data_IF_841849425784
#
_entry.id   IF_841849425784
#
_cell.length_a   1.000
_cell.length_b   1.000
_cell.length_c   1.000
_cell.angle_alpha   90.00
_cell.angle_beta   90.00
_cell.angle_gamma   90.00
#
_symmetry.space_group_name_H-M   'P 1'
#
loop_
_entity.id
_entity.type
_entity.pdbx_description
1 polymer ?
#
# COMPACT_ATOMS: atom_id res chain seq x y z
N UNK A 1 0.93 7.13 -19.78
CA UNK A 1 0.80 5.57 -20.72
C UNK A 1 0.15 6.31 -21.79
N UNK A 2 0.52 4.91 -23.13
CA UNK A 2 -1.02 4.88 -24.25
C UNK A 2 -0.79 3.49 -24.77
N UNK A 3 -2.33 2.92 -24.55
CA UNK A 3 -2.18 1.41 -24.93
C UNK A 3 -2.43 1.26 -26.53
N UNK A 4 -2.45 0.30 -27.42
CA UNK A 4 -2.28 0.21 -28.44
C UNK A 4 -3.29 0.56 -29.30
N UNK A 5 -4.67 -0.03 -28.17
CA UNK A 5 -5.90 1.06 -28.87
C UNK A 5 -6.13 2.86 -29.02
N UNK A 6 -4.95 3.46 -28.29
CA UNK A 6 -4.71 4.33 -28.10
C UNK A 6 -5.83 5.58 -26.79
N UNK A 7 -6.32 4.23 -25.88
CA UNK A 7 -6.21 4.58 -24.38
C UNK A 7 -5.19 5.30 -23.86
N UNK A 8 -4.91 6.04 -22.73
CA UNK A 8 -3.90 6.82 -22.19
C UNK A 8 -4.38 6.48 -20.83
N UNK A 9 -3.40 6.63 -20.31
CA UNK A 9 -2.81 6.89 -18.59
C UNK A 9 -2.31 7.51 -18.25
N UNK A 10 -2.75 8.92 -17.30
CA UNK A 10 -1.91 10.15 -17.00
C UNK A 10 -2.68 10.29 -15.41
N UNK A 11 -1.44 10.74 -14.62
CA UNK A 11 -1.51 11.30 -13.41
C UNK A 11 -1.33 12.70 -13.39
N UNK A 12 -1.76 13.75 -12.51
CA UNK A 12 -1.47 14.84 -12.81
C UNK A 12 -2.02 15.09 -11.20
N UNK A 13 -1.48 16.49 -10.23
CA UNK A 13 -1.61 16.55 -8.81
C UNK A 13 -2.53 16.19 -8.17
N UNK A 14 -3.61 16.06 -9.11
CA UNK A 14 -5.02 16.41 -8.24
C UNK A 14 -5.30 14.64 -8.16
N UNK A 15 -5.37 14.30 -9.65
CA UNK A 15 -6.07 12.89 -9.60
C UNK A 15 -5.49 12.07 -11.02
N UNK A 16 -5.60 10.83 -11.01
CA UNK A 16 -5.59 9.84 -12.21
C UNK A 16 -6.45 10.17 -13.28
N UNK A 17 -6.16 10.34 -14.18
CA UNK A 17 -6.99 10.10 -15.50
C UNK A 17 -6.48 8.73 -16.47
N UNK A 18 -7.96 7.92 -16.88
CA UNK A 18 -8.18 6.93 -17.65
C UNK A 18 -9.15 7.40 -19.18
N UNK A 19 -7.99 7.35 -19.80
CA UNK A 19 -8.91 7.82 -21.33
C UNK A 19 -9.09 9.21 -21.38
N UNK A 20 -8.88 10.21 -20.92
CA UNK A 20 -8.30 11.43 -20.57
C UNK A 20 -9.68 11.90 -19.56
N UNK A 21 -10.50 10.71 -18.98
CA UNK A 21 -11.71 11.27 -18.08
C UNK A 21 -10.64 10.82 -16.56
N UNK A 22 -11.43 12.04 -15.90
CA UNK A 22 -10.92 11.80 -14.54
C UNK A 22 -11.04 10.39 -13.92
N UNK A 23 -10.25 9.92 -13.03
CA UNK A 23 -10.48 8.63 -12.54
C UNK A 23 -10.51 8.02 -11.13
N UNK A 24 -10.85 7.78 -9.81
CA UNK A 24 -10.32 7.90 -8.69
C UNK A 24 -10.35 6.17 -8.51
N UNK A 25 -9.00 5.86 -8.15
CA UNK A 25 -9.04 4.33 -7.98
C UNK A 25 -9.67 3.90 -7.14
N UNK A 26 -10.58 2.75 -6.50
CA UNK A 26 -10.90 2.43 -5.25
C UNK A 26 -9.72 0.63 -5.23
N UNK A 27 -8.96 1.09 -4.29
CA UNK A 27 -7.83 -0.31 -4.66
C UNK A 27 -8.42 -1.16 -2.89
N UNK A 28 -8.08 -2.50 -3.88
CA UNK A 28 -8.32 -3.93 -2.52
C UNK A 28 -7.02 -4.49 -2.56
N UNK A 29 -6.32 -4.50 -1.54
CA UNK A 29 -5.34 -5.16 -1.59
C UNK A 29 -5.65 -6.82 -0.97
N UNK A 30 -4.77 -7.56 -2.00
CA UNK A 30 -5.18 -8.80 -1.85
C UNK A 30 -3.70 -9.73 -2.39
N UNK A 31 -3.51 -10.64 -1.55
CA UNK A 31 -1.93 -11.20 -1.38
C UNK A 31 -2.36 -12.91 -2.17
N UNK A 32 -2.47 -13.01 -3.40
CA UNK A 32 -2.32 -13.70 -4.16
C UNK A 32 -1.58 -15.22 -3.01
N UNK A 33 -0.69 -15.35 -2.83
CA UNK A 33 -0.15 -15.91 -2.60
C UNK A 33 -0.22 -16.63 -1.14
N UNK A 34 -1.07 -15.99 -0.94
CA UNK A 34 -1.96 -16.46 1.19
C UNK A 34 -3.57 -16.76 0.17
N UNK A 35 -3.96 -16.82 -0.96
CA UNK A 35 -5.14 -17.54 -1.37
C UNK A 35 -4.78 -19.20 -2.26
N UNK A 36 -5.30 -19.94 -2.18
CA UNK A 36 -5.16 -20.98 -2.90
C UNK A 36 -6.10 -20.84 -4.34
N UNK A 37 -5.07 -21.07 -5.34
CA UNK A 37 -5.19 -20.44 -6.82
C UNK A 37 -6.28 -20.63 -7.36
N UNK A 38 -6.92 -22.10 -6.81
CA UNK A 38 -8.63 -22.80 -7.34
C UNK A 38 -9.37 -21.32 -7.04
N UNK A 39 -9.38 -20.44 -6.13
CA UNK A 39 -10.34 -19.48 -5.31
C UNK A 39 -9.67 -18.28 -6.23
N UNK A 40 -8.89 -18.05 -6.53
CA UNK A 40 -8.49 -16.41 -7.17
C UNK A 40 -9.68 -15.94 -8.06
N UNK A 41 -10.09 -16.79 -8.80
CA UNK A 41 -11.19 -16.26 -9.63
C UNK A 41 -12.42 -15.92 -8.78
N UNK A 42 -12.65 -16.68 -8.07
CA UNK A 42 -14.06 -16.73 -7.51
C UNK A 42 -13.78 -15.25 -6.45
N UNK A 43 -12.64 -15.04 -5.97
CA UNK A 43 -12.02 -14.40 -5.10
C UNK A 43 -12.19 -12.58 -5.74
N UNK A 44 -11.52 -12.95 -6.96
CA UNK A 44 -11.31 -11.32 -7.72
C UNK A 44 -13.00 -11.23 -8.16
N UNK A 45 -13.64 -11.91 -8.51
CA UNK A 45 -15.41 -11.32 -8.32
C UNK A 45 -16.14 -10.81 -7.36
N UNK A 46 -15.98 -11.58 -6.53
CA UNK A 46 -16.11 -10.75 -4.66
C UNK A 46 -15.38 -9.52 -4.55
N UNK A 47 -13.84 -9.06 -4.93
CA UNK A 47 -13.60 -7.79 -4.95
C UNK A 47 -14.25 -7.09 -6.02
N UNK A 48 -14.45 -7.28 -7.22
CA UNK A 48 -15.36 -6.88 -8.38
C UNK A 48 -16.55 -6.21 -7.71
N UNK A 49 -17.26 -7.28 -7.53
CA UNK A 49 -18.93 -7.28 -6.49
C UNK A 49 -19.19 -6.62 -5.35
N UNK A 50 -18.00 -6.37 -4.96
CA UNK A 50 -17.90 -5.38 -3.93
C UNK A 50 -17.27 -3.60 -4.28
N UNK A 51 -17.48 -3.41 -5.29
CA UNK A 51 -17.12 -1.99 -6.24
C UNK A 51 -15.99 -1.48 -6.09
N UNK A 52 -14.60 -2.52 -5.80
CA UNK A 52 -13.43 -2.42 -6.10
C UNK A 52 -12.97 -2.36 -7.47
N UNK A 53 -12.13 -1.16 -7.72
CA UNK A 53 -11.57 -1.19 -9.64
C UNK A 53 -10.61 -1.88 -9.72
N UNK A 54 -9.69 -1.52 -8.45
CA UNK A 54 -8.06 -1.95 -8.90
C UNK A 54 -7.83 -2.84 -7.77
N UNK A 55 -7.09 -3.80 -8.45
CA UNK A 55 -6.56 -4.67 -7.02
C UNK A 55 -5.17 -4.86 -6.96
N UNK A 56 -4.59 -4.39 -5.57
CA UNK A 56 -2.83 -4.47 -5.97
C UNK A 56 -2.81 -5.81 -5.05
N UNK A 57 -1.41 -6.14 -5.09
CA UNK A 57 -0.87 -7.35 -4.67
C UNK A 57 0.79 -7.30 -4.62
N UNK A 58 0.90 -7.43 -3.93
CA UNK A 58 2.73 -7.75 -3.23
C UNK A 58 3.40 -8.72 -4.25
N UNK A 59 3.97 -9.02 -4.65
CA UNK A 59 5.02 -9.92 -4.69
C UNK A 59 6.29 -9.78 -4.05
N UNK A 60 6.13 -11.04 -3.01
CA UNK A 60 6.82 -11.55 -1.51
C UNK A 60 8.18 -12.03 -2.19
N UNK A 61 9.51 -11.42 -2.35
CA UNK A 61 10.48 -12.21 -3.04
C UNK A 61 10.88 -13.34 -2.08
N UNK A 62 10.88 -13.64 -0.79
CA UNK A 62 11.03 -14.91 0.33
C UNK A 62 9.86 -15.53 -0.24
N UNK A 63 9.24 -15.71 -0.80
CA UNK A 63 8.08 -16.46 -1.32
C UNK A 63 8.49 -17.35 -2.52
N UNK A 64 8.73 -16.14 -3.89
CA UNK A 64 9.46 -17.02 -4.63
C UNK A 64 10.59 -16.93 -5.10
N UNK A 65 11.27 -16.86 -4.53
CA UNK A 65 12.79 -17.47 -4.15
C UNK A 65 13.70 -17.99 -3.03
N UNK A 66 12.98 -19.18 -2.74
CA UNK A 66 13.01 -19.60 -1.06
C UNK A 66 14.67 -20.25 -0.89
N UNK A 67 15.10 -20.83 -2.07
CA UNK A 67 16.15 -20.85 -2.45
C UNK A 67 17.23 -20.14 -3.53
N UNK A 68 17.97 -19.28 -2.81
CA UNK A 68 18.95 -18.43 -3.65
C UNK A 68 18.95 -19.30 -5.33
N UNK A 69 18.60 -18.48 -6.48
CA UNK A 69 18.67 -18.84 -7.98
C UNK A 69 17.37 -19.72 -8.19
N UNK A 70 16.51 -20.17 -7.43
CA UNK A 70 15.69 -20.99 -7.76
C UNK A 70 14.38 -20.49 -7.43
N UNK A 71 13.96 -19.68 -8.26
CA UNK A 71 12.33 -19.03 -8.50
C UNK A 71 11.58 -19.82 -8.37
N UNK A 72 10.32 -19.92 -8.21
CA UNK A 72 9.15 -20.72 -7.91
C UNK A 72 7.99 -19.70 -8.45
N UNK A 73 6.97 -20.02 -9.49
CA UNK A 73 5.80 -19.74 -9.74
C UNK A 73 5.04 -20.29 -10.58
N UNK A 74 4.86 -21.48 -9.77
CA UNK A 74 3.94 -22.48 -10.09
C UNK A 74 2.85 -22.65 -8.27
N UNK A 75 1.42 -22.71 -9.32
CA UNK A 75 1.02 -22.92 -8.07
C UNK A 75 -0.30 -21.51 -7.26
N UNK A 76 0.26 -21.81 -6.30
CA UNK A 76 -0.29 -20.49 -5.66
C UNK A 76 0.61 -19.18 -5.63
N UNK A 77 1.75 -19.29 -6.82
CA UNK A 77 2.94 -18.21 -6.52
C UNK A 77 2.80 -18.12 -7.89
N UNK A 78 1.59 -18.46 -8.62
CA UNK A 78 1.60 -18.52 -10.24
C UNK A 78 1.07 -16.56 -10.52
N UNK A 79 2.02 -15.78 -10.17
CA UNK A 79 1.76 -14.41 -10.54
C UNK A 79 0.84 -13.56 -11.64
N UNK A 80 1.32 -14.61 -13.00
CA UNK A 80 1.08 -14.69 -14.44
C UNK A 80 -0.81 -14.75 -14.87
N UNK A 81 -0.91 -16.12 -13.76
CA UNK A 81 -2.08 -16.74 -13.87
C UNK A 81 -2.99 -16.13 -13.26
N UNK A 82 -2.48 -15.04 -11.69
CA UNK A 82 -3.29 -14.39 -10.93
C UNK A 82 -3.61 -13.30 -11.56
N UNK A 83 -2.53 -12.35 -12.68
CA UNK A 83 -2.81 -11.22 -13.34
C UNK A 83 -3.68 -11.30 -14.44
N UNK A 84 -3.51 -12.49 -14.90
CA UNK A 84 -4.32 -13.12 -16.56
C UNK A 84 -5.83 -12.92 -15.75
N UNK A 85 -6.62 -13.33 -14.71
CA UNK A 85 -7.63 -13.75 -14.26
C UNK A 85 -8.22 -12.12 -13.85
N UNK A 86 -7.14 -10.69 -13.16
CA UNK A 86 -7.49 -10.14 -12.80
C UNK A 86 -8.08 -9.32 -14.37
N UNK A 87 -7.31 -9.34 -15.60
CA UNK A 87 -7.27 -8.71 -16.84
C UNK A 87 -8.80 -9.52 -17.55
N UNK A 88 -8.98 -11.17 -17.03
CA UNK A 88 -10.31 -11.52 -17.49
C UNK A 88 -11.40 -11.17 -17.44
N UNK A 89 -11.38 -10.58 -16.04
CA UNK A 89 -12.58 -9.72 -15.55
C UNK A 89 -12.29 -8.30 -15.68
N UNK A 90 -11.62 -7.57 -16.23
CA UNK A 90 -11.78 -6.20 -16.74
C UNK A 90 -11.56 -5.90 -15.32
N UNK A 91 -10.53 -6.09 -14.34
CA UNK A 91 -10.00 -5.52 -12.84
C UNK A 91 -8.79 -4.67 -13.72
N UNK A 92 -8.63 -3.62 -12.76
CA UNK A 92 -7.10 -2.93 -13.23
C UNK A 92 -6.28 -3.48 -11.81
N UNK A 93 -4.69 -3.58 -11.95
CA UNK A 93 -3.80 -3.73 -11.22
C UNK A 93 -3.05 -3.08 -11.29
N UNK A 94 -2.73 -2.80 -9.65
CA UNK A 94 -0.93 -2.60 -9.18
C UNK A 94 -0.56 -3.21 -8.39
N UNK A 95 1.17 -3.74 -9.06
CA UNK A 95 1.67 -4.49 -8.92
C UNK A 95 2.94 -4.35 -8.01
N UNK A 96 3.01 -4.82 -6.50
CA UNK A 96 4.21 -3.83 -5.73
C UNK A 96 5.47 -5.20 -5.83
N UNK A 97 5.75 -4.10 -6.11
CA UNK A 97 7.32 -5.76 -6.62
C UNK A 97 8.42 -5.85 -5.64
N UNK A 98 8.32 -4.70 -4.54
CA UNK A 98 9.22 -4.74 -3.37
C UNK A 98 10.84 -4.18 -3.52
N UNK A 99 11.88 -4.14 -3.38
CA UNK A 99 12.45 -5.61 -2.91
C UNK A 99 11.41 -5.90 -1.80
N UNK A 100 11.44 -5.33 -0.81
CA UNK A 100 11.25 -4.89 0.14
C UNK A 100 9.16 -4.86 0.52
N UNK A 101 8.66 -5.71 0.98
CA UNK A 101 6.93 -5.16 0.75
C UNK A 101 6.22 -5.00 2.36
N UNK A 102 6.77 -5.15 3.54
CA UNK A 102 6.86 -5.25 4.90
C UNK A 102 5.72 -6.31 4.95
N UNK A 103 4.33 -6.34 4.71
CA UNK A 103 3.33 -7.34 4.44
C UNK A 103 3.04 -7.97 5.54
N UNK A 104 3.33 -7.78 7.25
CA UNK A 104 3.92 -8.85 7.73
C UNK A 104 4.15 -10.02 7.72
N UNK A 105 4.74 -10.30 6.38
CA UNK A 105 5.76 -11.18 6.00
C UNK A 105 7.04 -11.31 6.70
N UNK A 106 8.24 -12.48 6.99
CA UNK A 106 9.28 -12.35 7.45
C UNK A 106 9.92 -11.96 6.83
N UNK A 107 10.61 -10.93 7.46
CA UNK A 107 11.98 -10.37 7.13
C UNK A 107 11.46 -9.09 6.35
N UNK A 108 9.87 -9.11 6.15
CA UNK A 108 9.87 -7.99 5.03
C UNK A 108 9.39 -8.63 3.79
N UNK A 109 9.01 -9.64 3.68
CA UNK A 109 9.57 -10.43 1.71
C UNK A 109 11.15 -10.60 1.63
N UNK A 110 12.26 -10.41 2.07
CA UNK A 110 13.77 -10.33 2.08
C UNK A 110 13.86 -12.05 2.20
N UNK A 111 14.70 -12.55 1.23
CA UNK A 111 14.93 -14.01 1.40
C UNK A 111 15.90 -13.81 2.38
N UNK A 112 15.39 -15.13 3.49
CA UNK A 112 16.40 -15.54 4.29
C UNK A 112 17.74 -15.47 4.24
N UNK A 113 18.39 -15.89 3.04
CA UNK A 113 19.48 -16.63 2.60
C UNK A 113 20.39 -15.38 1.92
N UNK A 114 19.49 -13.75 2.15
CA UNK A 114 20.12 -12.66 1.87
C UNK A 114 20.97 -12.26 2.90
N UNK A 115 20.74 -12.76 4.22
CA UNK A 115 21.09 -11.70 5.31
C UNK A 115 22.41 -12.53 5.62
N UNK A 116 23.47 -12.11 6.13
CA UNK A 116 24.54 -12.17 6.67
C UNK A 116 25.89 -12.52 5.52
N UNK A 117 25.10 -12.02 4.45
CA UNK A 117 26.08 -11.35 3.25
C UNK A 117 26.74 -10.49 3.62
N UNK A 118 28.11 -9.95 3.18
CA UNK A 118 28.89 -8.77 3.15
C UNK A 118 28.15 -7.38 1.89
N UNK A 119 27.27 -7.21 2.48
CA UNK A 119 26.73 -6.04 1.81
C UNK A 119 25.47 -5.42 2.53
N UNK A 120 24.73 -4.55 2.31
CA UNK A 120 23.79 -3.42 2.52
C UNK A 120 22.73 -3.50 1.73
N UNK A 121 21.75 -4.19 2.58
CA UNK A 121 20.04 -4.21 1.88
C UNK A 121 19.43 -2.91 1.83
N UNK A 122 18.50 -2.89 1.01
CA UNK A 122 17.68 -1.61 0.80
C UNK A 122 18.44 -0.30 0.65
N UNK A 123 19.82 -0.19 0.38
CA UNK A 123 20.53 0.57 -0.40
C UNK A 123 21.32 0.93 -1.48
N UNK A 124 21.62 1.40 -1.75
CA UNK A 124 22.65 1.31 -3.45
C UNK A 124 23.78 0.43 -3.21
N UNK A 125 23.97 -0.30 -2.38
CA UNK A 125 25.00 -1.00 -2.59
C UNK A 125 24.89 -1.98 -3.83
N UNK A 126 26.25 -2.06 -4.54
CA UNK A 126 26.40 -2.45 -6.03
C UNK A 126 26.47 -4.30 -5.55
N UNK A 127 26.76 -4.87 -4.59
CA UNK A 127 26.42 -6.37 -4.55
C UNK A 127 24.49 -6.42 -4.20
N UNK A 128 24.01 -5.69 -3.37
CA UNK A 128 22.86 -5.46 -3.14
C UNK A 128 22.33 -6.10 -4.55
N UNK A 129 22.45 -4.59 -5.13
CA UNK A 129 21.49 -4.13 -6.25
C UNK A 129 21.39 -5.22 -7.41
N UNK A 130 22.39 -6.00 -7.49
CA UNK A 130 22.70 -7.28 -8.79
C UNK A 130 21.75 -8.41 -8.51
N UNK A 131 21.36 -8.81 -6.87
CA UNK A 131 19.94 -9.29 -6.71
C UNK A 131 18.98 -8.76 -7.31
N UNK A 132 18.77 -7.89 -6.73
CA UNK A 132 17.50 -6.84 -6.56
C UNK A 132 17.36 -6.61 -8.53
N UNK A 133 18.43 -6.50 -9.47
CA UNK A 133 18.11 -6.50 -10.58
C UNK A 133 17.32 -8.04 -11.10
N UNK A 134 17.72 -9.21 -10.43
CA UNK A 134 17.54 -10.51 -10.89
C UNK A 134 16.16 -10.48 -10.52
N UNK A 135 15.65 -10.08 -9.23
CA UNK A 135 14.52 -10.40 -9.13
C UNK A 135 13.66 -9.30 -10.04
N UNK A 136 13.85 -8.25 -10.12
CA UNK A 136 12.82 -7.27 -11.22
C UNK A 136 12.54 -8.26 -12.51
N UNK A 137 13.70 -8.50 -13.12
CA UNK A 137 13.98 -9.25 -14.33
C UNK A 137 12.74 -10.23 -14.54
N UNK A 138 12.74 -11.15 -13.03
CA UNK A 138 11.84 -12.04 -13.26
C UNK A 138 10.51 -11.97 -12.93
N UNK A 139 10.24 -10.71 -12.07
CA UNK A 139 8.99 -10.07 -12.15
C UNK A 139 8.36 -9.67 -13.63
N UNK A 140 9.31 -8.96 -14.09
CA UNK A 140 9.34 -8.27 -15.44
C UNK A 140 8.56 -9.99 -16.33
N UNK A 141 9.67 -11.06 -16.50
CA UNK A 141 8.89 -12.20 -17.09
C UNK A 141 7.67 -12.43 -17.06
N UNK A 142 7.15 -12.26 -15.66
CA UNK A 142 6.14 -13.09 -15.02
C UNK A 142 4.58 -11.96 -15.96
N UNK A 143 5.29 -10.52 -15.83
CA UNK A 143 4.34 -9.15 -16.00
C UNK A 143 4.22 -8.88 -17.41
N UNK A 144 4.75 -9.57 -18.23
CA UNK A 144 5.45 -9.27 -19.59
C UNK A 144 3.27 -9.53 -20.37
N UNK A 145 3.37 -7.90 -21.24
CA UNK A 145 2.24 -8.78 -21.96
C UNK A 145 0.86 -7.74 -21.25
N UNK A 146 1.24 -7.66 -19.90
CA UNK A 146 0.13 -7.23 -18.83
C UNK A 146 0.13 -5.51 -18.74
N UNK A 147 1.31 -5.05 -18.95
CA UNK A 147 1.07 -3.74 -18.59
C UNK A 147 0.12 -2.78 -19.61
N UNK A 148 -0.21 -1.31 -18.91
CA UNK A 148 -1.55 -1.02 -20.34
C UNK A 148 -0.44 -0.10 -21.32
N UNK A 149 0.59 0.08 -21.23
CA UNK A 149 1.37 -0.06 -22.67
C UNK A 149 0.97 -0.93 -23.69
N UNK A 150 0.63 -2.00 -23.12
CA UNK A 150 0.74 -3.32 -24.16
C UNK A 150 -0.68 -3.97 -24.18
N UNK A 151 -1.68 -3.06 -23.77
CA UNK A 151 -3.51 -2.97 -23.80
C UNK A 151 -3.59 -4.04 -22.52
N UNK A 152 -2.55 -4.26 -21.22
CA UNK A 152 -2.83 -4.99 -20.43
C UNK A 152 -3.62 -4.24 -19.25
N UNK A 153 -3.65 -5.12 -17.72
CA UNK A 153 -4.58 -4.27 -16.93
C UNK A 153 -3.51 -3.78 -16.09
N UNK A 154 -2.36 -3.88 -16.18
CA UNK A 154 -1.39 -3.05 -14.56
C UNK A 154 -1.45 -1.90 -15.33
N UNK A 155 -2.09 -1.10 -14.39
CA UNK A 155 -1.92 0.43 -14.33
C UNK A 155 -1.12 1.15 -13.29
N UNK A 156 -0.01 0.47 -12.48
CA UNK A 156 0.74 0.81 -11.50
C UNK A 156 1.71 -0.18 -11.19
N UNK A 157 2.98 0.24 -10.66
CA UNK A 157 4.08 -0.29 -9.64
C UNK A 157 4.32 0.57 -8.56
N UNK A 158 4.71 -0.36 -7.31
CA UNK A 158 4.72 0.23 -6.48
C UNK A 158 6.19 -0.38 -6.43
N UNK A 159 7.36 0.97 -6.04
CA UNK A 159 8.56 0.46 -5.54
C UNK A 159 8.62 0.34 -4.25
N UNK A 160 9.49 -0.56 -3.75
CA UNK A 160 9.69 -0.69 -1.95
C UNK A 160 8.54 -0.54 -1.50
N UNK A 161 8.74 -0.47 -0.42
CA UNK A 161 7.71 0.07 0.65
C UNK A 161 8.05 0.67 2.21
N UNK A 162 7.82 2.00 2.42
CA UNK A 162 8.05 2.56 3.36
C UNK A 162 9.68 2.93 3.50
N UNK A 163 10.63 3.19 2.79
CA UNK A 163 11.71 3.18 2.73
C UNK A 163 12.35 4.33 3.38
N UNK A 164 12.93 3.89 4.42
CA UNK A 164 13.39 4.45 5.78
C UNK A 164 12.28 4.92 6.69
N UNK A 165 11.30 4.34 6.68
CA UNK A 165 9.92 4.60 7.69
C UNK A 165 9.89 3.23 8.62
N UNK A 166 9.82 2.14 7.81
CA UNK A 166 9.65 1.06 8.67
C UNK A 166 10.70 -0.28 8.07
N UNK A 167 10.57 -1.14 9.11
CA UNK A 167 11.00 -2.38 8.80
C UNK A 167 11.00 -3.71 9.09
N UNK A 168 11.07 -4.97 9.37
CA UNK A 168 10.58 -6.28 9.70
C UNK A 168 11.39 -7.49 10.28
N UNK A 169 11.68 -7.28 11.43
CA UNK A 169 10.70 -7.23 12.34
C UNK A 169 10.19 -5.60 12.84
N UNK A 170 9.47 -5.37 13.49
CA UNK A 170 8.40 -3.91 13.84
C UNK A 170 9.96 -3.92 15.19
N UNK A 171 10.93 -3.24 15.34
CA UNK A 171 11.46 -3.53 16.74
C UNK A 171 10.77 -4.17 17.67
N UNK A 172 11.45 -5.91 17.95
CA UNK A 172 11.12 -6.40 19.24
C UNK A 172 12.06 -5.51 20.32
N UNK A 173 11.54 -5.08 21.42
CA UNK A 173 11.87 -4.87 22.38
C UNK A 173 11.70 -5.79 23.85
N UNK A 174 12.67 -6.61 24.11
CA UNK A 174 12.66 -7.03 25.41
C UNK A 174 13.23 -5.77 26.74
N UNK A 175 12.35 -5.50 27.93
CA UNK A 175 13.28 -4.39 28.19
C UNK A 175 14.43 -4.84 28.72
N UNK A 176 15.17 -3.44 28.52
CA UNK A 176 16.64 -3.55 29.47
C UNK A 176 17.98 -3.99 28.29
N UNK A 177 16.89 -4.42 26.96
CA UNK A 177 18.10 -5.60 26.02
C UNK A 177 18.37 -4.37 24.61
N UNK A 178 19.25 -4.41 24.27
CA UNK A 178 19.32 -3.73 22.95
C UNK A 178 18.81 -4.72 22.21
N UNK A 179 18.49 -3.42 21.30
CA UNK A 179 17.58 -4.02 19.70
C UNK A 179 18.36 -5.12 19.21
N UNK A 180 17.79 -6.14 18.88
CA UNK A 180 19.01 -7.13 17.86
C UNK A 180 18.55 -6.32 16.04
N UNK A 181 19.60 -5.67 16.02
CA UNK A 181 19.46 -5.42 14.77
C UNK A 181 19.74 -6.33 13.43
N UNK A 182 18.80 -6.98 12.27
CA UNK A 182 18.97 -7.53 11.42
C UNK A 182 19.59 -6.43 10.01
N UNK A 183 20.06 -7.13 9.33
CA UNK A 183 20.41 -5.97 7.70
C UNK A 183 19.87 -5.03 7.19
N UNK A 184 18.56 -5.47 7.65
CA UNK A 184 17.12 -5.12 7.12
C UNK A 184 17.26 -4.25 8.24
N UNK A 185 17.08 -3.40 8.97
CA UNK A 185 16.77 -2.68 9.93
C UNK A 185 17.40 -1.27 10.11
N UNK A 186 17.46 -0.52 8.85
CA UNK A 186 18.31 0.25 8.64
C UNK A 186 16.90 1.52 8.53
N UNK A 187 16.45 1.82 9.87
CA UNK A 187 15.49 2.60 10.03
C UNK A 187 15.71 3.65 11.00
N UNK A 188 15.41 4.93 10.31
CA UNK A 188 15.70 6.28 10.97
C UNK A 188 16.04 6.16 12.38
N UNK A 189 14.89 4.81 13.20
CA UNK A 189 14.57 5.35 14.46
C UNK A 189 15.76 3.89 15.49
N UNK A 190 16.80 3.83 14.59
CA UNK A 190 18.12 2.45 15.09
C UNK A 190 19.06 3.40 14.66
N UNK A 191 19.46 4.48 14.54
CA UNK A 191 20.85 5.15 14.38
C UNK A 191 21.29 5.51 15.72
N UNK A 192 20.39 5.02 16.73
CA UNK A 192 20.65 5.84 18.20
C UNK A 192 21.91 4.54 18.79
N UNK A 193 22.48 3.66 18.23
CA UNK A 193 23.38 3.05 19.04
C UNK A 193 24.62 2.66 17.98
N UNK A 194 25.23 3.79 17.82
CA UNK A 194 26.21 3.85 17.59
C UNK A 194 26.88 3.20 16.20
N UNK A 195 25.90 3.83 15.24
CA UNK A 195 26.17 3.58 13.54
C UNK A 195 27.12 4.23 13.26
N UNK A 196 28.29 3.64 12.59
CA UNK A 196 28.95 4.74 11.74
C UNK A 196 28.83 6.02 10.68
N UNK A 197 30.02 7.19 10.09
CA UNK A 197 29.75 7.65 9.59
C UNK A 197 29.17 7.55 8.75
N UNK A 198 29.25 6.40 7.55
CA UNK A 198 28.68 5.49 6.59
C UNK A 198 27.51 4.91 6.65
N UNK A 199 26.75 4.63 7.65
CA UNK A 199 25.34 4.44 7.86
C UNK A 199 24.66 5.17 8.13
N UNK A 200 25.58 6.68 8.64
CA UNK A 200 24.27 7.50 8.84
C UNK A 200 24.15 8.46 6.92
N UNK A 201 24.91 8.19 6.43
CA UNK A 201 24.76 9.09 5.00
C UNK A 201 23.75 8.30 4.16
N UNK A 202 23.71 6.50 4.44
CA UNK A 202 22.62 5.79 3.96
C UNK A 202 21.33 6.64 4.11
N UNK A 203 21.04 7.16 5.88
CA UNK A 203 19.51 7.12 6.24
C UNK A 203 19.42 8.72 5.73
N UNK A 204 20.36 9.44 5.20
CA UNK A 204 19.77 10.68 4.56
C UNK A 204 18.58 10.65 3.79
N UNK A 205 17.80 11.51 4.27
CA UNK A 205 16.65 12.00 2.71
C UNK A 205 16.76 11.49 1.42
N UNK A 206 17.84 12.10 1.14
CA UNK A 206 18.62 11.88 -0.33
C UNK A 206 19.55 10.65 -0.16
N UNK A 207 19.99 9.77 0.29
CA UNK A 207 20.10 8.83 0.25
C UNK A 207 19.33 7.76 -0.07
N UNK A 208 18.00 7.73 0.52
CA UNK A 208 16.92 7.13 0.36
C UNK A 208 15.92 7.56 -1.08
N UNK A 209 16.02 8.95 -1.17
CA UNK A 209 15.29 8.90 -2.82
C UNK A 209 16.67 8.76 -3.67
N UNK A 210 17.68 8.80 -3.83
CA UNK A 210 18.31 7.76 -4.94
C UNK A 210 18.05 6.60 -4.70
N UNK A 211 18.25 5.89 -3.73
CA UNK A 211 18.34 4.13 -3.88
C UNK A 211 16.79 4.07 -4.55
N UNK A 212 15.56 4.80 -4.23
CA UNK A 212 14.30 4.75 -4.83
C UNK A 212 14.63 5.05 -6.66
N UNK A 213 14.87 6.06 -7.10
CA UNK A 213 15.65 6.81 -8.01
C UNK A 213 16.20 4.66 -9.04
N UNK A 214 17.17 4.73 -8.30
CA UNK A 214 17.83 3.34 -8.70
C UNK A 214 17.24 2.16 -9.02
N UNK A 215 16.05 2.48 -7.72
CA UNK A 215 15.13 0.99 -8.23
C UNK A 215 14.12 1.06 -9.09
N UNK A 216 13.85 2.74 -9.71
CA UNK A 216 13.06 3.07 -10.49
C UNK A 216 13.90 2.70 -12.05
N UNK A 217 14.97 2.88 -12.12
CA UNK A 217 16.02 2.84 -13.14
C UNK A 217 16.22 1.28 -13.70
N UNK A 218 16.08 0.43 -12.45
CA UNK A 218 16.56 -0.80 -13.03
C UNK A 218 14.77 -1.51 -12.99
N UNK A 219 13.88 -1.53 -12.59
CA UNK A 219 12.41 -1.62 -13.24
C UNK A 219 12.00 -1.13 -14.11
N UNK A 220 12.54 0.10 -14.56
CA UNK A 220 12.26 0.55 -16.54
C UNK A 220 13.25 -0.30 -17.29
N UNK A 221 14.44 -0.57 -16.90
CA UNK A 221 15.51 -1.45 -17.82
C UNK A 221 14.78 -2.71 -18.47
N UNK A 222 14.31 -3.58 -17.20
CA UNK A 222 13.03 -4.74 -17.61
C UNK A 222 11.78 -4.00 -17.90
N UNK A 223 11.50 -3.07 -18.58
CA UNK A 223 10.40 -2.64 -19.29
C UNK A 223 8.80 -2.56 -18.26
N UNK A 224 9.21 -2.25 -17.58
CA UNK A 224 8.04 -1.89 -16.49
C UNK A 224 7.56 -0.87 -16.37
N UNK A 225 7.18 -0.25 -17.45
CA UNK A 225 6.88 1.19 -17.69
C UNK A 225 5.06 1.65 -17.70
N UNK A 226 5.17 2.08 -16.65
CA UNK A 226 3.51 2.20 -15.71
C UNK A 226 4.22 3.11 -14.86
N UNK A 227 2.94 4.09 -14.47
CA UNK A 227 2.72 4.84 -13.20
C UNK A 227 3.40 4.11 -12.05
N UNK A 228 4.76 5.18 -11.45
CA UNK A 228 4.93 4.41 -9.91
C UNK A 228 4.52 4.92 -9.21
N UNK A 229 4.09 3.88 -8.01
CA UNK A 229 3.49 4.33 -6.70
C UNK A 229 4.89 3.92 -5.81
N UNK A 230 4.75 4.49 -4.60
CA UNK A 230 5.68 4.53 -2.92
C UNK A 230 4.83 4.26 -1.77
N UNK A 231 4.27 3.51 -1.10
CA UNK A 231 3.88 3.28 0.23
C UNK A 231 5.03 4.22 1.07
N UNK A 232 4.49 5.90 1.53
CA UNK A 232 5.07 6.42 2.59
C UNK A 232 4.56 6.32 3.97
N UNK A 233 3.26 5.49 3.98
CA UNK A 233 2.99 4.98 5.53
C UNK A 233 2.32 6.30 6.17
N UNK A 234 2.83 6.82 6.55
CA UNK A 234 3.06 8.13 7.92
C UNK A 234 3.41 9.30 7.40
N UNK A 235 3.99 9.33 5.76
CA UNK A 235 4.82 10.44 5.28
C UNK A 235 5.73 10.61 5.45
N UNK A 236 6.47 9.83 6.02
CA UNK A 236 8.58 9.68 6.54
C UNK A 236 9.37 8.86 5.38
N UNK A 237 8.48 8.38 4.98
CA UNK A 237 9.53 7.16 3.69
C UNK A 237 10.05 8.02 2.42
N UNK A 238 10.85 7.75 1.77
CA UNK A 238 11.75 7.61 0.72
C UNK A 238 10.87 8.25 -0.53
N UNK A 239 11.21 8.96 -1.41
CA UNK A 239 10.25 9.12 -2.89
C UNK A 239 10.96 9.28 -3.55
N UNK A 240 10.54 9.10 -5.31
CA UNK A 240 11.23 10.32 -6.20
C UNK A 240 10.62 11.30 -6.43
N UNK A 241 11.05 12.45 -6.14
CA UNK A 241 10.21 13.76 -6.13
C UNK A 241 9.36 14.00 -7.69
N UNK A 242 8.12 14.46 -7.80
CA UNK A 242 7.49 14.57 -9.34
C UNK A 242 7.39 13.09 -10.05
N UNK A 243 8.29 11.91 -9.68
CA UNK A 243 8.33 10.94 -10.74
C UNK A 243 7.71 9.99 -9.92
N UNK A 244 7.45 9.60 -8.60
CA UNK A 244 6.56 8.71 -8.13
C UNK A 244 5.42 9.08 -6.96
N UNK A 245 4.37 8.61 -7.36
CA UNK A 245 3.18 8.85 -6.23
C UNK A 245 3.54 8.47 -4.82
N UNK A 246 3.19 9.50 -4.23
CA UNK A 246 3.41 8.84 -2.95
C UNK A 246 2.21 8.50 -2.22
N UNK A 247 1.80 7.13 -2.06
CA UNK A 247 0.40 6.62 -1.01
C UNK A 247 1.00 6.75 0.64
N UNK A 248 -0.49 7.10 0.94
CA UNK A 248 -0.16 7.08 2.49
C UNK A 248 -1.17 6.53 3.06
N UNK A 249 -1.24 6.00 4.74
CA UNK A 249 -2.15 5.34 5.48
C UNK A 249 -2.87 5.86 6.00
N UNK A 250 -4.01 5.59 6.39
CA UNK A 250 -5.22 5.75 7.74
C UNK A 250 -5.54 4.64 8.33
N UNK A 251 -5.44 4.36 9.48
CA UNK A 251 -6.30 3.63 10.41
C UNK A 251 -7.80 3.70 11.18
N UNK A 252 -8.38 2.97 11.01
CA UNK A 252 -9.51 3.62 11.87
C UNK A 252 -8.82 3.26 13.91
N UNK A 253 -8.30 2.61 14.10
CA UNK A 253 -8.16 2.69 15.34
C UNK A 253 -6.32 2.27 15.10
N UNK A 254 -5.53 2.91 15.48
CA UNK A 254 -3.90 2.91 15.68
C UNK A 254 -3.57 2.21 16.93
N UNK A 255 -3.54 0.96 16.66
CA UNK A 255 -3.84 0.16 18.52
C UNK A 255 -2.19 -0.08 18.57
N UNK A 256 -1.41 0.64 18.09
CA UNK A 256 0.18 0.43 18.40
C UNK A 256 0.32 1.50 18.69
N UNK A 257 -0.34 2.29 19.31
CA UNK A 257 0.05 3.72 20.22
C UNK A 257 -1.54 4.29 21.03
N UNK A 258 -1.18 4.19 22.29
CA UNK A 258 -2.70 4.83 22.95
C UNK A 258 -2.83 6.43 22.66
N UNK A 259 -3.46 6.62 21.85
CA UNK A 259 -3.67 7.81 21.43
C UNK A 259 -5.06 8.65 21.68
N UNK A 260 -6.02 7.82 22.00
CA UNK A 260 -7.62 8.10 22.52
C UNK A 260 -8.68 8.02 20.90
N UNK A 261 -9.14 8.52 20.75
CA UNK A 261 -10.05 9.17 19.53
C UNK A 261 -9.53 9.64 18.34
N UNK A 262 -9.09 8.60 17.36
CA UNK A 262 -8.63 8.89 15.93
C UNK A 262 -8.85 10.36 15.00
N UNK A 263 -7.54 11.48 15.22
CA UNK A 263 -8.16 12.08 14.08
C UNK A 263 -8.09 12.32 12.91
N UNK A 264 -8.23 10.70 12.75
CA UNK A 264 -8.76 10.78 11.22
C UNK A 264 -9.74 10.73 10.60
N UNK A 265 -10.58 11.14 11.59
CA UNK A 265 -11.83 11.44 11.39
C UNK A 265 -12.67 12.62 11.45
N UNK A 266 -11.11 13.75 11.48
CA UNK A 266 -11.56 15.05 11.41
C UNK A 266 -11.35 15.39 10.11
N UNK A 267 -12.69 15.78 9.29
CA UNK A 267 -12.47 16.46 8.07
C UNK A 267 -11.35 17.76 7.92
N UNK A 268 -10.52 17.80 7.01
CA UNK A 268 -9.44 18.91 6.54
C UNK A 268 -9.36 18.59 4.63
N UNK A 269 -8.25 19.22 4.66
CA UNK A 269 -8.32 19.24 3.26
C UNK A 269 -6.63 18.81 2.93
N UNK A 270 -6.49 17.33 2.76
CA UNK A 270 -5.44 16.31 2.96
C UNK A 270 -4.81 16.25 1.65
N UNK A 271 -4.92 17.41 0.52
CA UNK A 271 -4.07 17.55 -0.64
C UNK A 271 -3.43 18.61 -0.01
N UNK A 272 -3.44 19.74 0.37
CA UNK A 272 -2.87 20.80 1.04
C UNK A 272 -2.03 20.46 2.26
N UNK A 273 -2.76 19.95 3.13
CA UNK A 273 -1.82 19.51 4.70
C UNK A 273 -2.18 17.89 4.48
N UNK A 274 -1.50 17.13 4.14
CA UNK A 274 -1.83 15.70 4.28
C UNK A 274 -1.57 15.73 5.98
N UNK A 275 -2.50 14.37 6.44
CA UNK A 275 -2.69 14.19 7.31
C UNK A 275 -1.72 14.03 8.57
N UNK A 276 -0.50 13.94 8.27
CA UNK A 276 0.96 13.58 8.78
C UNK A 276 1.64 14.33 8.59
N UNK A 277 2.82 14.32 9.98
CA UNK A 277 3.34 15.73 9.77
C UNK A 277 4.67 15.33 10.84
N UNK A 278 6.20 15.56 10.59
CA UNK A 278 6.32 16.42 8.87
C UNK A 278 6.25 15.15 7.66
N UNK A 279 5.82 15.62 6.57
CA UNK A 279 5.96 14.47 5.54
C UNK A 279 7.28 15.26 4.59
N UNK A 280 8.08 14.13 3.52
CA UNK A 280 9.21 14.01 3.36
C UNK A 280 9.12 14.93 1.79
N UNK A 281 7.63 15.53 1.37
CA UNK A 281 7.09 16.20 0.18
C UNK A 281 6.07 17.37 -0.09
N UNK A 282 5.87 17.92 -0.92
CA UNK A 282 5.00 18.57 -1.25
C UNK A 282 4.14 18.34 -1.70
N UNK A 283 2.96 17.91 -0.74
CA UNK A 283 1.72 17.00 -0.85
C UNK A 283 0.86 17.74 -1.59
N UNK A 284 0.75 19.20 -1.87
CA UNK A 284 0.19 19.76 -2.75
C UNK A 284 0.73 19.60 -4.78
N UNK A 285 1.58 18.76 -4.61
CA UNK A 285 2.45 18.18 -5.99
C UNK A 285 1.27 16.80 -6.42
N UNK A 286 1.01 15.92 -5.92
CA UNK A 286 0.23 15.16 -5.84
C UNK A 286 -0.67 14.58 -5.48
N UNK A 287 -1.98 14.10 -6.74
CA UNK A 287 -3.02 13.66 -5.75
C UNK A 287 -2.71 13.28 -4.25
N UNK A 288 -4.10 13.30 -3.86
CA UNK A 288 -4.16 12.61 -2.13
C UNK A 288 -4.22 11.19 -2.85
N UNK A 289 -3.62 10.05 -2.54
CA UNK A 289 -3.74 8.77 -2.62
C UNK A 289 -3.33 8.25 -1.80
N UNK A 290 -4.96 7.48 -0.89
CA UNK A 290 -4.91 6.79 0.52
C UNK A 290 -4.57 5.97 0.35
N UNK A 291 -3.85 4.57 0.05
CA UNK A 291 -3.67 3.09 -0.55
C UNK A 291 -3.76 2.13 0.18
N UNK A 292 -3.78 2.22 1.48
CA UNK A 292 -3.47 1.71 2.90
C UNK A 292 -4.11 2.06 3.80
N UNK A 293 -5.58 2.45 3.90
CA UNK A 293 -6.55 2.07 4.58
C UNK A 293 -7.04 1.00 5.39
N UNK A 294 -6.64 1.02 6.55
CA UNK A 294 -6.95 -0.10 8.01
C UNK A 294 -8.68 0.00 7.66
N UNK A 295 -9.56 -0.52 6.98
CA UNK A 295 -10.75 -0.73 8.31
C UNK A 295 -10.69 -2.12 8.40
N UNK A 296 -10.06 -2.61 9.33
CA UNK A 296 -9.73 -3.66 10.02
C UNK A 296 -8.04 -3.72 10.11
N UNK A 297 -7.87 -4.53 11.63
CA UNK A 297 -6.43 -4.79 11.28
C UNK A 297 -5.54 -5.92 11.99
N UNK A 298 -4.36 -5.99 11.27
CA UNK A 298 -4.08 -7.50 11.88
C UNK A 298 -4.53 -7.88 13.47
N UNK A 299 -4.28 -8.74 13.90
CA UNK A 299 -4.29 -9.66 15.33
C UNK A 299 -2.91 -10.09 15.66
N UNK A 300 -2.40 -9.37 16.74
CA UNK A 300 -1.56 -10.13 16.95
C UNK A 300 -1.06 -10.98 18.02
N UNK A 301 -0.39 -11.58 19.00
CA UNK A 301 -0.93 -12.06 20.25
C UNK A 301 -0.56 -11.35 21.27
N UNK A 302 -0.10 -10.09 21.69
CA UNK A 302 -0.27 -9.26 22.23
C UNK A 302 -1.20 -8.18 22.33
N UNK A 303 -1.92 -8.05 20.99
CA UNK A 303 -3.46 -7.64 21.05
C UNK A 303 -4.05 -7.74 19.68
N UNK A 304 -5.21 -8.10 20.31
CA UNK A 304 -6.82 -8.65 19.21
C UNK A 304 -7.61 -7.54 19.15
N UNK A 305 -7.50 -6.08 18.96
CA UNK A 305 -8.79 -5.43 18.92
C UNK A 305 -9.81 -5.69 17.76
N UNK A 306 -10.96 -5.63 18.16
CA UNK A 306 -12.14 -5.68 17.21
C UNK A 306 -12.63 -4.20 16.92
N UNK A 307 -12.69 -4.33 15.23
CA UNK A 307 -12.95 -3.19 14.31
C UNK A 307 -14.16 -3.46 13.84
N UNK A 308 -15.31 -2.17 14.46
CA UNK A 308 -16.47 -2.45 13.74
C UNK A 308 -16.75 -1.50 13.01
N UNK A 309 -17.19 -2.39 11.67
CA UNK A 309 -17.05 -2.12 10.11
C UNK A 309 -17.83 -0.36 9.84
N UNK A 310 -19.07 -0.11 10.89
CA UNK A 310 -18.71 1.51 11.10
C UNK A 310 -17.62 2.32 10.89
N UNK A 311 -16.63 2.08 11.29
CA UNK A 311 -15.41 2.68 11.86
C UNK A 311 -14.81 3.33 9.92
N UNK A 312 -14.77 1.91 9.69
CA UNK A 312 -14.36 1.91 8.04
C UNK A 312 -15.32 2.49 7.51
N UNK A 313 -16.21 2.67 7.12
CA UNK A 313 -17.23 3.77 6.24
C UNK A 313 -17.33 4.82 7.09
N UNK A 314 -16.98 5.74 8.28
CA UNK A 314 -16.56 6.51 8.33
C UNK A 314 -14.96 7.38 8.10
N UNK A 315 -14.32 6.20 8.07
CA UNK A 315 -12.73 6.82 7.69
C UNK A 315 -12.83 7.25 5.98
N UNK A 316 -13.72 6.19 5.51
CA UNK A 316 -13.66 6.47 3.99
C UNK A 316 -14.91 8.00 3.51
N UNK A 317 -15.70 7.69 4.01
CA UNK A 317 -16.60 9.06 3.77
C UNK A 317 -15.52 10.43 4.51
N UNK A 318 -15.14 10.25 5.31
CA UNK A 318 -14.01 11.39 5.84
C UNK A 318 -12.99 11.37 4.93
N UNK A 319 -12.53 10.53 4.41
CA UNK A 319 -11.12 10.55 3.28
C UNK A 319 -11.57 11.20 2.15
N UNK A 320 -12.85 10.53 1.20
CA UNK A 320 -13.11 11.19 0.44
C UNK A 320 -13.82 13.01 0.58
N UNK A 321 -14.21 13.21 1.24
CA UNK A 321 -14.67 14.59 1.78
C UNK A 321 -13.76 15.59 1.74
N UNK A 322 -12.64 15.10 2.62
CA UNK A 322 -11.39 15.84 2.80
C UNK A 322 -10.13 15.75 2.02
N UNK A 323 -10.68 14.88 0.23
CA UNK A 323 -9.57 15.62 -0.97
C UNK A 323 -9.15 14.02 -1.33
N UNK A 324 -9.37 13.07 -1.11
CA UNK A 324 -8.85 11.90 -1.33
C UNK A 324 -9.19 12.12 -2.82
N UNK A 325 -8.60 11.35 -3.69
CA UNK A 325 -8.74 10.99 -5.19
C UNK A 325 -8.34 9.58 -5.60
N UNK A 326 -7.99 8.85 -4.77
CA UNK A 326 -7.62 7.30 -4.49
C UNK A 326 -7.79 6.41 -3.24
N UNK A 327 -8.51 6.01 -3.03
CA UNK A 327 -8.59 5.38 -1.66
C UNK A 327 -8.61 3.79 -2.04
N UNK A 328 -7.58 3.20 -0.61
CA UNK A 328 -7.60 1.47 -1.28
C UNK A 328 -7.36 0.98 0.59
N UNK A 329 -7.83 -0.26 0.32
CA UNK A 329 -7.82 -1.08 1.75
C UNK A 329 -6.81 -1.92 1.94
N UNK A 330 -5.71 -1.79 3.33
CA UNK A 330 -4.93 -2.81 3.34
C UNK A 330 -5.39 -3.42 4.49
N UNK A 331 -6.02 -4.60 4.68
CA UNK A 331 -6.38 -5.32 3.48
C UNK A 331 -7.71 -5.59 3.24
N UNK A 332 -7.80 -5.54 2.16
CA UNK A 332 -9.57 -5.95 1.89
C UNK A 332 -10.00 -7.46 1.30
N UNK A 333 -8.69 -8.11 1.44
CA UNK A 333 -8.99 -9.51 1.51
C UNK A 333 -8.19 -10.08 2.48
N UNK A 334 -8.49 -10.88 3.78
CA UNK A 334 -7.81 -11.59 3.98
C UNK A 334 -7.22 -12.38 4.06
N UNK A 335 -6.11 -13.92 4.22
CA UNK A 335 -5.65 -14.85 3.72
C UNK A 335 -4.69 -15.57 4.48
N UNK A 336 -4.26 -16.66 4.07
CA UNK A 336 -3.14 -17.33 5.20
C UNK A 336 -2.00 -17.70 4.72
N UNK A 337 -1.07 -17.06 5.73
CA UNK A 337 0.33 -17.19 5.42
C UNK A 337 0.77 -18.49 5.10
N UNK A 338 1.48 -18.91 3.68
CA UNK A 338 2.23 -19.50 3.39
C UNK A 338 3.02 -20.62 4.26
N UNK A 339 3.26 -21.73 4.22
CA UNK A 339 4.40 -22.61 4.71
C UNK A 339 5.50 -22.94 3.25
N UNK A 340 7.18 -22.50 4.00
CA UNK A 340 7.98 -22.69 2.86
C UNK A 340 8.77 -23.59 3.57
N UNK A 341 9.59 -24.01 2.90
CA UNK A 341 10.79 -25.16 3.69
C UNK A 341 11.14 -25.47 4.70
N UNK A 342 11.34 -23.88 5.31
CA UNK A 342 11.81 -23.81 6.45
C UNK A 342 10.78 -23.12 7.37
N UNK A 343 9.62 -23.45 7.47
CA UNK A 343 9.21 -22.71 8.03
C UNK A 343 7.87 -21.89 7.67
N UNK A 344 6.98 -21.35 8.11
CA UNK A 344 5.71 -20.45 7.55
C UNK A 344 6.65 -18.55 7.48
N UNK A 345 5.95 -18.41 6.55
CA UNK A 345 6.25 -17.01 5.95
C UNK A 345 5.73 -15.55 6.90
N UNK A 346 5.13 -15.67 8.07
CA UNK A 346 4.63 -15.32 8.92
C UNK A 346 5.84 -14.12 9.47
N UNK A 347 5.94 -12.70 10.11
CA UNK A 347 6.13 -12.18 10.80
C UNK A 347 5.82 -12.38 12.26
N UNK A 348 6.33 -13.81 12.54
CA UNK A 348 6.09 -13.93 13.95
C UNK A 348 6.86 -13.17 15.20
N UNK A 349 8.31 -12.70 14.86
CA UNK A 349 8.79 -11.90 15.56
C UNK A 349 8.39 -10.69 15.88
N UNK A 350 7.18 -9.67 14.87
CA UNK A 350 6.47 -8.82 15.24
C UNK A 350 5.45 -9.23 16.12
N UNK A 351 4.96 -10.58 16.74
CA UNK A 351 3.91 -10.84 16.96
C UNK A 351 2.25 -11.54 16.17
N UNK A 352 2.90 -11.47 14.99
CA UNK A 352 1.78 -11.78 14.03
C UNK A 352 1.63 -13.17 14.01
N UNK A 353 0.65 -13.52 13.92
CA UNK A 353 -0.15 -15.46 13.93
C UNK A 353 0.73 -16.05 12.92
N UNK A 354 1.26 -17.22 13.06
CA UNK A 354 1.69 -18.24 11.85
C UNK A 354 1.19 -18.34 11.02
N UNK A 355 -0.40 -18.49 10.85
CA UNK A 355 -1.00 -19.10 9.51
C UNK A 355 -2.06 -17.55 9.59
N UNK A 356 -2.63 -17.39 10.18
CA UNK A 356 -3.86 -16.14 10.03
C UNK A 356 -3.38 -14.80 9.52
N UNK A 357 -3.91 -14.69 8.09
CA UNK A 357 -3.56 -13.24 7.41
C UNK A 357 -5.09 -12.50 7.45
N UNK A 358 -6.27 -12.88 8.69
CA UNK A 358 -7.31 -12.03 8.16
C UNK A 358 -7.50 -10.78 8.38
N UNK A 359 -6.75 -10.05 8.62
CA UNK A 359 -6.40 -8.89 8.80
C UNK A 359 -8.09 -7.92 9.40
N UNK A 360 -8.97 -8.96 10.01
CA UNK A 360 -10.39 -8.31 9.44
C UNK A 360 -10.85 -7.83 8.87
N UNK A 361 -10.24 -8.14 7.15
CA UNK A 361 -10.85 -7.49 6.38
C UNK A 361 -11.96 -7.64 5.82
N UNK A 362 -12.73 -6.69 4.79
CA UNK A 362 -14.02 -6.96 4.43
C UNK A 362 -14.24 -7.81 3.86
N UNK A 363 -13.50 -9.11 2.90
CA UNK A 363 -13.40 -10.31 2.66
C UNK A 363 -12.36 -10.81 3.75
N UNK A 364 -12.94 -11.72 4.77
CA UNK A 364 -11.95 -12.79 5.50
C UNK A 364 -11.18 -13.73 5.26
N UNK A 365 -10.43 -14.42 5.62
CA UNK A 365 -9.36 -15.18 5.43
C UNK A 365 -9.78 -16.66 4.24
N UNK A 366 -10.84 -16.62 4.93
CA UNK A 366 -11.60 -17.98 3.79
C UNK A 366 -12.80 -17.35 2.83
N UNK A 367 -13.05 -16.35 2.60
CA UNK A 367 -13.32 -15.75 1.30
C UNK A 367 -15.04 -15.36 2.07
N UNK A 368 -15.15 -15.51 2.83
CA UNK A 368 -16.74 -14.99 3.95
C UNK A 368 -16.68 -13.64 3.60
N UNK A 369 -18.05 -12.87 3.16
CA UNK A 369 -18.25 -11.32 3.77
C UNK A 369 -18.35 -11.07 4.72
N UNK A 370 -18.10 -9.82 5.31
CA UNK A 370 -18.18 -9.05 6.51
C UNK A 370 -19.09 -7.66 6.21
N UNK A 371 -19.94 -7.22 7.36
CA UNK A 371 -20.58 -6.24 7.57
C UNK A 371 -19.93 -4.73 6.89
N UNK A 372 -18.79 -4.31 7.14
CA UNK A 372 -17.62 -3.92 6.38
C UNK A 372 -17.60 -4.15 4.93
N UNK A 373 -17.98 -5.13 4.12
CA UNK A 373 -17.92 -5.37 2.80
C UNK A 373 -18.75 -5.18 2.30
N UNK A 374 -20.14 -4.84 3.03
CA UNK A 374 -21.78 -4.26 2.65
C UNK A 374 -21.65 -2.85 2.54
N UNK A 375 -21.20 -2.35 3.69
CA UNK A 375 -21.17 -0.72 4.16
C UNK A 375 -20.67 -0.23 3.29
N UNK A 376 -19.22 -0.63 3.02
CA UNK A 376 -18.03 0.22 1.73
C UNK A 376 -18.45 0.18 0.47
N UNK A 377 -19.51 -0.91 -0.10
CA UNK A 377 -19.60 -1.37 -1.30
C UNK A 377 -20.57 0.21 -1.77
N UNK A 378 -21.32 0.50 -0.56
CA UNK A 378 -22.42 1.67 -1.18
C UNK A 378 -21.31 2.83 -1.45
N UNK A 379 -20.63 3.03 -0.66
CA UNK A 379 -19.21 4.29 -1.20
C UNK A 379 -18.78 4.06 -2.36
N UNK A 380 -18.28 2.77 -3.13
CA UNK A 380 -17.50 2.51 -3.78
C UNK A 380 -18.50 2.73 -4.85
N UNK A 381 -19.73 1.92 -5.07
CA UNK A 381 -20.59 2.13 -6.06
C UNK A 381 -20.60 3.88 -6.40
N UNK A 382 -21.17 4.59 -5.33
CA UNK A 382 -20.79 6.28 -5.41
C UNK A 382 -19.86 6.77 -6.29
N UNK A 383 -18.70 6.50 -5.79
CA UNK A 383 -17.09 6.48 -6.21
C UNK A 383 -16.94 5.81 -7.85
N UNK A 384 -17.75 4.88 -8.48
CA UNK A 384 -17.62 4.64 -9.32
C UNK A 384 -18.65 5.45 -10.47
N UNK A 385 -19.68 5.72 -10.09
CA UNK A 385 -20.69 6.48 -10.61
C UNK A 385 -20.48 8.14 -11.03
N UNK A 386 -19.68 9.05 -9.87
CA UNK A 386 -19.81 10.01 -9.96
C UNK A 386 -18.44 10.54 -9.50
N UNK A 387 -17.19 9.53 -9.56
CA UNK A 387 -15.68 9.80 -8.96
C UNK A 387 -15.33 10.80 -10.47
N UNK A 388 -15.51 10.70 -11.27
CA UNK A 388 -15.68 11.28 -12.34
C UNK A 388 -15.67 13.18 -12.37
N UNK A 389 -16.89 13.59 -11.97
CA UNK A 389 -16.95 15.08 -11.32
C UNK A 389 -16.61 15.08 -9.71
N UNK A 390 -16.26 14.25 -8.98
CA UNK A 390 -15.77 13.92 -7.63
C UNK A 390 -14.06 14.75 -7.56
N UNK A 391 -13.63 13.91 -8.17
CA UNK A 391 -12.01 14.18 -8.46
C UNK A 391 -11.68 15.76 -8.70
N UNK A 392 -12.23 16.63 -9.94
CA UNK A 392 -11.49 17.72 -9.96
C UNK A 392 -12.21 18.75 -9.05
N UNK A 393 -12.92 18.13 -8.06
CA UNK A 393 -13.49 19.15 -6.83
C UNK A 393 -12.63 19.41 -5.68
N UNK A 394 -12.74 20.72 -5.26
CA UNK A 394 -11.92 21.29 -3.98
C UNK A 394 -12.80 21.18 -2.95
N UNK A 395 -11.96 20.78 -1.77
CA UNK A 395 -12.56 21.10 -0.61
C UNK A 395 -12.56 22.25 0.12
N UNK A 396 -14.05 22.26 0.88
CA UNK A 396 -14.22 23.33 1.27
C UNK A 396 -15.29 22.68 2.79
N UNK A 397 -14.43 23.80 3.91
CA UNK A 397 -14.37 22.89 5.08
C UNK A 397 -15.33 24.47 5.70
N UNK A 398 -16.34 23.97 6.95
CA UNK A 398 -16.64 24.48 8.00
C UNK A 398 -16.10 25.61 8.61
N UNK A 399 -15.98 26.85 9.15
CA UNK A 399 -15.19 27.87 9.72
C UNK A 399 -14.17 27.59 11.02
N UNK A 400 -15.28 26.10 11.77
CA UNK A 400 -14.96 25.86 12.98
C UNK A 400 -13.65 24.54 12.78
N UNK A 401 -13.62 24.21 11.71
CA UNK A 401 -13.12 22.54 11.21
C UNK A 401 -11.80 22.83 11.66
N UNK A 402 -10.89 23.62 12.45
CA UNK A 402 -9.45 23.34 12.89
C UNK A 402 -9.44 24.06 14.24
N UNK A 403 -11.28 23.72 14.57
CA UNK A 403 -11.03 23.88 16.36
C UNK A 403 -11.67 22.75 16.74
N UNK A 404 -12.03 21.87 15.83
CA UNK A 404 -12.80 20.87 16.21
C UNK A 404 -11.60 19.68 16.70
N UNK A 405 -11.75 19.10 17.88
CA UNK A 405 -11.47 18.20 18.62
C UNK A 405 -11.93 16.58 18.53
N UNK A 406 -10.77 15.24 18.17
CA UNK A 406 -11.28 14.16 18.13
C UNK A 406 -12.25 13.63 19.09
N UNK A 407 -12.45 14.04 20.12
CA UNK A 407 -13.40 14.32 21.53
C UNK A 407 -14.31 14.92 21.40
N UNK A 408 -14.79 15.85 20.04
CA UNK A 408 -15.84 16.44 20.29
C UNK A 408 -17.15 15.64 19.64
N UNK A 409 -17.82 15.16 19.92
CA UNK A 409 -18.97 14.24 19.35
C UNK A 409 -20.26 14.86 18.97
N UNK A 410 -20.32 16.19 19.18
CA UNK A 410 -21.41 17.14 19.37
C UNK A 410 -21.88 17.97 18.17
N UNK A 411 -20.70 18.69 17.64
CA UNK A 411 -20.77 19.21 16.37
C UNK A 411 -20.03 18.53 15.28
N UNK A 412 -21.49 19.19 14.71
CA UNK A 412 -21.63 18.06 13.32
C UNK A 412 -20.50 18.06 11.87
N UNK A 413 -19.60 17.13 11.91
CA UNK A 413 -18.49 16.93 11.49
C UNK A 413 -18.88 16.82 9.69
N UNK A 414 -18.62 17.92 9.10
CA UNK A 414 -18.64 17.62 7.52
C UNK A 414 -17.74 18.33 6.52
N UNK A 415 -17.46 18.00 5.23
CA UNK A 415 -17.03 18.58 4.24
C UNK A 415 -17.52 18.83 2.89
N UNK A 416 -17.37 19.84 2.00
CA UNK A 416 -18.04 19.96 1.10
C UNK A 416 -16.94 19.64 -0.36
N UNK A 417 -16.87 19.19 -1.06
CA UNK A 417 -16.16 18.74 -2.38
C UNK A 417 -16.37 19.77 -3.40
N UNK A 418 -16.03 20.48 -4.23
CA UNK A 418 -16.92 21.69 -4.64
C UNK A 418 -16.38 21.76 -6.01
N UNK A 419 -17.06 22.18 -7.39
CA UNK A 419 -16.15 22.79 -8.53
C UNK A 419 -17.31 23.67 -8.59
N UNK A 420 -17.52 25.47 -9.08
CA UNK A 420 -18.18 25.72 -9.64
C UNK A 420 -19.59 26.15 -8.49
N UNK A 421 -20.45 25.61 -9.44
CA UNK A 421 -21.95 25.36 -8.33
C UNK A 421 -22.53 24.14 -8.19
N UNK A 422 -21.47 23.25 -8.31
CA UNK A 422 -22.13 21.75 -8.02
C UNK A 422 -20.92 21.52 -6.90
N UNK A 423 -21.33 20.35 -6.21
CA UNK A 423 -20.92 20.18 -5.59
C UNK A 423 -21.22 18.51 -4.38
N UNK A 424 -20.56 17.74 -3.77
CA UNK A 424 -21.52 17.21 -2.86
C UNK A 424 -20.86 17.18 -1.00
N UNK A 425 -21.82 16.89 -0.18
CA UNK A 425 -21.73 17.00 1.17
C UNK A 425 -21.58 15.50 1.52
N UNK A 426 -19.85 15.65 2.32
CA UNK A 426 -20.03 14.39 3.15
C UNK A 426 -20.11 14.98 4.59
N UNK A 427 -20.43 13.83 5.41
CA UNK A 427 -20.90 13.65 6.32
C UNK A 427 -20.40 12.51 7.41
N UNK A 428 -20.38 12.82 8.66
CA UNK A 428 -19.80 11.58 9.34
C UNK A 428 -20.03 12.36 11.17
#
# INVERSE_FOLDING_TARGET
GVAPDGGSISVNSYYMELNESPFIPIMGEIHYTRIPNEQWEEQILKVKSGGVNVICTYVFWNIHEETEGVFDWDGDKDLRKFISLCQKHNMKTLVRIGPFCHGEIRNGGIPDWLYGRPFLIRTNDREYLKYVDRLYAEIASQLEGFFYKDGGCIIGIQLENELQHSAAPWAIRYPDQPIDYTVADYDVQNTKFGVSVQEQDIQSPEAGNQHMKTLKEIALSHGMEVPLYTATGWGNAAIIPQEVIPVTAAYTYPTWADIGMSPFYLFRDIHTTPDYSPVRYEGYRYPSFCAEMGVGIQMTYGRRPRIPAEAGEGLMVRSLGSGANGIGYYMYHGGITPQGKRGFFSDEPSGVPKMSYDFQAPIGEFGHTRASYHSLRIIHHFVNDFGHLLAPMGVVLPEYSDTITPSNTHTLRYAVRKKENAGFVFIT
#
